data_IF_846394016939
#
_entry.id   IF_846394016939
#
_cell.length_a   1.000
_cell.length_b   1.000
_cell.length_c   1.000
_cell.angle_alpha   90.00
_cell.angle_beta   90.00
_cell.angle_gamma   90.00
#
_symmetry.space_group_name_H-M   'P 1'
#
loop_
_entity.id
_entity.type
_entity.pdbx_description
1 polymer ?
#
# COMPACT_ATOMS: atom_id res chain seq x y z
N UNK A 1 17.92 5.82 1.38
CA UNK A 1 17.51 4.64 2.42
C UNK A 1 19.13 4.44 2.35
N UNK A 2 20.30 4.03 2.99
CA UNK A 2 21.08 3.34 2.55
C UNK A 2 20.98 1.73 3.09
N UNK A 3 21.53 1.42 2.02
CA UNK A 3 21.37 0.08 1.99
C UNK A 3 22.71 -0.76 1.38
N UNK A 4 23.74 -0.28 1.55
CA UNK A 4 25.47 -0.50 0.84
C UNK A 4 26.14 -1.38 1.63
N UNK A 5 26.12 -1.34 2.77
CA UNK A 5 26.43 -2.29 3.78
C UNK A 5 25.85 -3.31 4.02
N UNK A 6 24.53 -3.03 4.70
CA UNK A 6 23.57 -3.60 4.99
C UNK A 6 23.09 -4.82 4.06
N UNK A 7 22.86 -4.66 2.85
CA UNK A 7 22.35 -5.33 1.73
C UNK A 7 21.31 -5.97 2.21
N UNK A 8 19.92 -5.63 2.72
CA UNK A 8 18.76 -5.93 2.73
C UNK A 8 18.21 -6.59 1.49
N UNK A 9 17.19 -7.46 1.79
CA UNK A 9 16.38 -7.76 0.70
C UNK A 9 15.34 -6.60 0.94
N UNK A 10 15.00 -6.60 2.40
CA UNK A 10 13.34 -5.50 2.66
C UNK A 10 13.69 -4.62 3.56
N UNK A 11 13.52 -3.53 3.53
CA UNK A 11 14.32 -2.31 4.68
C UNK A 11 12.91 -1.78 5.02
N UNK A 12 12.59 -2.07 6.60
CA UNK A 12 11.10 -1.23 7.28
C UNK A 12 11.50 -0.09 8.14
N UNK A 13 10.61 0.98 7.41
CA UNK A 13 10.85 1.87 8.13
C UNK A 13 9.46 2.18 9.35
N UNK A 14 9.46 1.76 10.84
CA UNK A 14 8.39 2.30 11.59
C UNK A 14 8.46 3.10 12.20
N UNK A 15 6.90 3.99 12.13
CA UNK A 15 6.81 4.56 13.30
C UNK A 15 6.09 4.74 14.20
N UNK A 16 6.61 4.62 15.56
CA UNK A 16 6.45 4.35 16.60
C UNK A 16 6.00 5.81 17.42
N UNK A 17 5.53 6.77 17.34
CA UNK A 17 5.67 8.23 17.43
C UNK A 17 3.80 7.92 17.25
N UNK A 18 3.08 8.92 17.66
CA UNK A 18 1.67 9.06 17.79
C UNK A 18 1.24 10.15 16.38
N UNK A 19 2.02 10.38 15.44
CA UNK A 19 1.71 11.16 14.36
C UNK A 19 1.48 10.43 13.02
N UNK A 20 0.99 11.20 12.17
CA UNK A 20 0.54 10.44 10.76
C UNK A 20 1.89 10.45 9.66
N UNK A 21 2.61 9.79 8.79
CA UNK A 21 3.23 9.92 8.00
C UNK A 21 2.89 10.66 6.47
N UNK A 22 3.68 12.29 6.68
CA UNK A 22 3.08 12.55 5.09
C UNK A 22 4.99 12.17 4.28
N UNK A 23 4.21 12.12 3.10
CA UNK A 23 5.51 11.80 2.26
C UNK A 23 5.24 12.48 1.11
N UNK A 24 6.27 13.64 0.48
CA UNK A 24 5.84 14.33 -0.47
C UNK A 24 7.10 14.31 -1.10
N UNK A 25 7.83 12.94 -1.26
CA UNK A 25 9.06 13.67 -2.13
C UNK A 25 9.63 11.99 -2.64
N UNK A 26 10.48 11.47 -3.14
CA UNK A 26 11.39 10.65 -3.25
C UNK A 26 11.69 9.74 -2.34
N UNK A 27 11.59 8.53 -2.35
CA UNK A 27 12.37 7.76 -1.29
C UNK A 27 12.91 6.82 -2.70
N UNK A 28 14.58 6.81 -2.18
CA UNK A 28 15.24 6.76 -3.09
C UNK A 28 16.22 5.61 -1.65
N UNK A 29 16.41 3.88 -2.83
CA UNK A 29 17.50 3.08 -2.01
C UNK A 29 18.57 3.50 -2.85
N UNK A 30 19.74 3.57 -1.73
CA UNK A 30 21.28 3.66 -2.39
C UNK A 30 21.94 2.28 -1.90
N UNK A 31 22.60 1.52 -2.93
CA UNK A 31 23.27 0.60 -3.09
C UNK A 31 22.12 -0.74 -3.60
N UNK A 32 21.99 -1.95 -3.03
CA UNK A 32 21.40 -2.80 -3.02
C UNK A 32 19.67 -2.76 -2.69
N UNK A 33 19.26 -2.68 -4.73
CA UNK A 33 17.71 -2.57 -4.22
C UNK A 33 16.92 -3.43 -3.11
N UNK A 34 16.00 -2.91 -2.40
CA UNK A 34 15.03 -3.06 -1.54
C UNK A 34 13.87 -3.00 -1.59
N UNK A 35 13.04 -3.99 -0.74
CA UNK A 35 11.51 -3.72 -0.64
C UNK A 35 11.30 -2.56 0.37
N UNK A 36 10.97 -1.74 -0.09
CA UNK A 36 10.69 -1.06 1.33
C UNK A 36 9.22 -0.77 1.58
N UNK A 37 8.91 -0.86 3.03
CA UNK A 37 7.91 -1.34 3.59
C UNK A 37 7.44 0.37 4.79
N UNK A 38 7.17 1.12 4.79
CA UNK A 38 6.39 1.78 5.49
C UNK A 38 5.46 1.69 6.24
N UNK A 39 5.64 1.40 7.61
CA UNK A 39 4.76 1.03 8.61
C UNK A 39 4.41 2.23 9.59
N UNK A 40 3.25 2.96 9.70
CA UNK A 40 2.68 3.96 10.74
C UNK A 40 1.33 3.85 11.42
N UNK A 41 0.86 3.16 12.60
CA UNK A 41 -0.34 3.21 13.10
C UNK A 41 -1.30 3.92 13.41
N UNK A 42 -0.75 5.13 13.14
CA UNK A 42 -1.46 6.23 13.00
C UNK A 42 -2.03 7.00 11.48
N UNK A 43 -1.66 6.42 10.72
CA UNK A 43 -2.09 7.04 9.14
C UNK A 43 -0.93 7.19 8.56
N UNK A 44 -0.66 6.94 6.47
CA UNK A 44 0.02 7.73 5.82
C UNK A 44 -1.13 8.25 4.78
N UNK A 45 -0.21 9.82 4.18
CA UNK A 45 -0.81 10.21 3.54
C UNK A 45 0.23 10.14 2.33
N UNK A 46 0.07 10.23 1.30
CA UNK A 46 1.01 10.05 -0.07
C UNK A 46 0.75 11.13 -0.73
N UNK A 47 1.26 12.31 -1.18
CA UNK A 47 0.78 13.59 -2.02
C UNK A 47 2.05 13.96 -2.63
N UNK A 48 1.79 13.08 -3.74
CA UNK A 48 2.93 12.91 -5.62
C UNK A 48 4.08 12.43 -4.66
N UNK A 49 4.42 11.58 -4.12
CA UNK A 49 5.28 10.99 -3.23
C UNK A 49 5.86 9.66 -4.91
N UNK A 50 7.18 9.31 -4.03
CA UNK A 50 7.63 8.09 -5.04
C UNK A 50 8.74 7.29 -4.46
N UNK A 51 9.06 6.59 -5.00
CA UNK A 51 10.04 5.55 -4.79
C UNK A 51 10.91 5.28 -6.02
N UNK A 52 11.97 4.82 -5.56
CA UNK A 52 13.58 5.10 -6.13
C UNK A 52 14.34 3.38 -6.44
N UNK A 53 14.63 3.15 -7.10
CA UNK A 53 15.70 1.61 -6.50
C UNK A 53 15.16 0.48 -6.13
N UNK A 54 13.63 0.43 -5.68
CA UNK A 54 12.90 -0.33 -5.04
C UNK A 54 12.55 -2.05 -5.66
N UNK A 55 13.00 -2.80 -4.71
CA UNK A 55 11.93 -4.14 -5.70
C UNK A 55 10.39 -4.32 -5.20
N UNK A 56 10.24 -3.51 -4.79
CA UNK A 56 8.59 -3.11 -4.01
C UNK A 56 8.33 -2.04 -3.23
N UNK A 57 6.85 -2.01 -3.11
CA UNK A 57 6.54 -0.21 -1.99
C UNK A 57 5.59 -0.74 -1.45
N UNK A 58 5.80 -0.61 -0.56
CA UNK A 58 4.53 -1.21 0.49
C UNK A 58 4.26 0.02 1.31
N UNK A 59 3.35 0.91 1.77
CA UNK A 59 2.19 1.64 2.82
C UNK A 59 1.50 0.61 4.16
N UNK A 60 1.91 0.69 4.95
CA UNK A 60 1.17 -0.21 6.21
C UNK A 60 0.46 1.01 6.95
N UNK A 61 -0.81 0.75 7.27
CA UNK A 61 -1.54 1.80 8.66
C UNK A 61 -1.30 1.09 10.31
N UNK A 62 -0.64 -0.01 10.16
CA UNK A 62 -0.57 -0.12 11.53
C UNK A 62 0.97 -0.71 11.74
N UNK A 63 0.98 -1.37 12.97
CA UNK A 63 2.44 -1.26 13.49
C UNK A 63 3.07 -2.79 13.80
N UNK A 64 4.78 -3.15 13.42
CA UNK A 64 4.82 -4.66 13.94
C UNK A 64 5.43 -5.00 15.60
N UNK A 65 5.59 -6.02 16.03
CA UNK A 65 6.41 -6.28 17.15
C UNK A 65 7.52 -7.28 16.97
N UNK A 66 7.15 -7.86 15.56
CA UNK A 66 7.79 -9.12 15.42
C UNK A 66 8.63 -9.19 14.07
N UNK A 67 9.55 -7.49 14.10
CA UNK A 67 10.74 -7.66 13.25
C UNK A 67 10.10 -7.62 11.62
N UNK A 68 8.29 -7.51 11.90
CA UNK A 68 8.01 -7.22 9.76
C UNK A 68 7.01 -8.57 9.76
N UNK A 69 7.13 -9.41 10.72
CA UNK A 69 6.30 -10.95 10.38
C UNK A 69 4.50 -10.83 10.85
N UNK A 70 4.03 -10.11 11.62
CA UNK A 70 2.90 -9.79 11.81
C UNK A 70 2.60 -8.08 11.62
N UNK A 71 1.80 -7.39 11.31
CA UNK A 71 1.66 -6.20 11.41
C UNK A 71 -0.39 -6.09 11.83
N UNK A 72 -0.41 -5.48 12.65
CA UNK A 72 -1.38 -5.23 13.60
C UNK A 72 -1.98 -3.76 13.39
N UNK A 73 -3.53 -4.22 12.51
CA UNK A 73 -3.99 -3.25 12.43
C UNK A 73 -5.18 -2.45 13.02
N UNK A 74 -5.03 -1.34 13.01
CA UNK A 74 -6.80 -0.44 13.76
C UNK A 74 -8.01 0.18 12.73
N UNK A 75 -9.03 -0.03 13.23
CA UNK A 75 -9.92 0.78 12.89
C UNK A 75 -10.00 2.22 12.13
N UNK A 76 -9.15 3.14 12.66
CA UNK A 76 -8.96 4.08 12.64
C UNK A 76 -8.36 4.83 11.67
N UNK A 77 -7.23 3.61 11.30
CA UNK A 77 -5.66 3.95 10.74
C UNK A 77 -6.04 3.81 9.15
N UNK A 78 -5.36 4.97 8.19
CA UNK A 78 -5.79 5.10 7.00
C UNK A 78 -4.56 4.96 6.11
N UNK A 79 -4.41 5.03 4.93
CA UNK A 79 -3.82 5.15 4.10
C UNK A 79 -4.25 5.86 2.40
N UNK A 80 -3.98 7.15 2.49
CA UNK A 80 -4.73 8.36 1.62
C UNK A 80 -3.36 8.29 0.62
N UNK A 81 -3.83 8.32 -0.75
CA UNK A 81 -2.93 8.62 -1.91
C UNK A 81 -3.62 9.18 -2.96
N UNK A 82 -3.23 10.63 -3.22
CA UNK A 82 -2.96 11.23 -3.65
C UNK A 82 -1.55 11.61 -4.93
N UNK A 83 -1.79 10.41 -5.57
CA UNK A 83 -0.19 10.76 -6.47
C UNK A 83 0.84 9.45 -5.80
N UNK A 84 1.06 8.66 -6.68
CA UNK A 84 2.41 7.74 -6.28
C UNK A 84 3.22 7.95 -7.83
N UNK A 85 4.35 7.66 -7.65
CA UNK A 85 4.95 6.62 -9.05
C UNK A 85 6.08 6.40 -8.18
N UNK A 86 6.81 5.15 -9.03
CA UNK A 86 7.79 4.11 -9.06
C UNK A 86 8.53 4.66 -10.24
N UNK A 87 10.14 4.87 -9.92
CA UNK A 87 11.02 5.42 -10.75
C UNK A 87 12.17 3.54 -10.66
N UNK A 88 11.80 2.51 -11.69
CA UNK A 88 12.79 1.46 -11.47
C UNK A 88 12.59 1.07 -13.43
N UNK A 89 13.67 1.12 -13.68
CA UNK A 89 14.15 0.10 -15.22
C UNK A 89 13.09 -1.22 -15.48
N UNK A 90 12.41 -1.98 -13.98
CA UNK A 90 11.62 -2.53 -14.05
C UNK A 90 10.25 -2.64 -13.35
N UNK A 91 9.36 -2.69 -13.94
CA UNK A 91 8.00 -2.64 -13.31
C UNK A 91 8.02 -3.09 -12.31
N UNK A 92 7.35 -2.79 -11.15
CA UNK A 92 6.97 -3.24 -9.53
C UNK A 92 5.99 -3.16 -9.44
N UNK A 93 5.62 -3.73 -7.86
CA UNK A 93 3.96 -3.42 -7.14
C UNK A 93 4.01 -2.60 -5.94
N UNK A 94 3.26 -1.59 -5.78
CA UNK A 94 2.72 -1.10 -4.66
C UNK A 94 1.82 -1.92 -3.86
N UNK A 95 1.91 -2.02 -2.33
CA UNK A 95 1.09 -2.77 -1.74
C UNK A 95 0.27 -1.64 -0.93
N UNK A 96 -0.96 -1.76 -0.87
CA UNK A 96 -1.45 -0.46 0.38
C UNK A 96 -2.05 -1.82 0.98
N UNK A 97 -1.64 -1.82 2.51
CA UNK A 97 -2.38 -2.53 3.68
C UNK A 97 -3.11 -1.73 4.62
N UNK A 98 -4.63 -1.71 4.38
CA UNK A 98 -4.91 -0.66 5.52
C UNK A 98 -6.19 -0.83 5.80
N UNK A 99 -7.22 -0.67 6.91
CA UNK A 99 -8.56 -0.81 6.66
C UNK A 99 -9.06 0.20 6.29
N UNK A 100 -8.42 1.56 5.98
CA UNK A 100 -9.02 2.17 4.89
C UNK A 100 -8.23 3.03 4.11
N UNK A 101 -8.51 3.19 3.26
CA UNK A 101 -7.64 3.66 1.48
C UNK A 101 -8.61 4.06 1.01
N UNK A 102 -7.77 5.50 0.80
CA UNK A 102 -8.40 6.44 0.20
C UNK A 102 -7.62 6.96 -1.72
N UNK A 103 -8.03 6.83 -2.52
CA UNK A 103 -6.97 6.83 -3.83
C UNK A 103 -7.50 8.12 -4.56
N UNK A 104 -6.89 9.17 -4.64
CA UNK A 104 -7.37 10.26 -5.09
C UNK A 104 -6.22 10.52 -6.22
N UNK A 105 -5.87 11.20 -7.19
CA UNK A 105 -5.22 11.13 -8.29
C UNK A 105 -4.76 9.85 -8.97
N UNK A 106 -3.65 9.69 -9.22
CA UNK A 106 -3.22 8.54 -9.56
C UNK A 106 -1.47 7.79 -9.73
N UNK A 107 -1.50 6.44 -10.65
CA UNK A 107 -1.01 5.20 -10.24
C UNK A 107 0.42 5.48 -11.60
N UNK A 108 1.46 5.84 -11.36
CA UNK A 108 2.44 6.30 -12.39
C UNK A 108 3.74 5.78 -12.19
N UNK A 109 4.51 5.71 -13.38
CA UNK A 109 5.60 4.94 -13.92
C UNK A 109 5.84 3.75 -13.65
N UNK A 110 6.80 2.96 -13.58
CA UNK A 110 6.83 1.21 -13.44
C UNK A 110 6.20 0.21 -13.10
N UNK A 111 5.04 0.51 -12.71
CA UNK A 111 4.22 -0.30 -12.10
C UNK A 111 3.51 -1.43 -12.66
N UNK A 112 3.55 -2.74 -12.08
CA UNK A 112 3.08 -3.88 -12.65
C UNK A 112 1.66 -3.49 -12.04
N UNK A 113 1.55 -4.06 -11.03
CA UNK A 113 0.04 -4.31 -10.42
C UNK A 113 0.10 -3.40 -9.22
N UNK A 114 -1.27 -2.67 -8.85
CA UNK A 114 -1.78 -2.29 -7.33
C UNK A 114 -2.04 -2.94 -6.79
N UNK A 115 -2.02 -3.60 -5.36
CA UNK A 115 -1.78 -4.64 -4.27
C UNK A 115 -2.79 -3.74 -3.30
N UNK A 116 -4.25 -3.88 -2.98
CA UNK A 116 -4.86 -3.48 -2.16
C UNK A 116 -5.38 -4.37 -1.13
N UNK A 117 -4.97 -4.33 0.50
CA UNK A 117 -5.35 -5.64 1.14
C UNK A 117 -6.25 -4.61 2.81
N UNK A 118 -7.33 -5.10 2.98
CA UNK A 118 -8.36 -4.06 3.66
C UNK A 118 -9.23 -5.12 4.46
N UNK A 119 -9.95 -4.71 5.42
CA UNK A 119 -10.77 -5.63 6.65
C UNK A 119 -9.85 -6.48 7.22
N UNK A 120 -8.76 -6.45 8.07
CA UNK A 120 -7.95 -7.12 8.71
C UNK A 120 -7.38 -6.57 10.11
N UNK A 121 -7.79 -7.56 10.94
CA UNK A 121 -7.46 -7.32 12.23
C UNK A 121 -5.61 -7.31 12.25
N UNK A 122 -5.08 -8.30 11.78
CA UNK A 122 -3.55 -8.51 10.90
C UNK A 122 -3.27 -8.96 9.99
N UNK A 123 -1.90 -8.48 9.36
CA UNK A 123 -1.22 -8.54 8.23
C UNK A 123 -0.07 -9.98 8.24
N UNK A 124 -0.32 -10.62 8.16
CA UNK A 124 0.89 -11.33 7.91
C UNK A 124 1.04 -12.22 6.18
N UNK A 125 2.10 -11.46 5.60
CA UNK A 125 2.49 -11.79 4.06
C UNK A 125 2.58 -13.26 3.51
N UNK A 126 3.09 -14.14 4.80
CA UNK A 126 3.26 -15.92 4.62
C UNK A 126 2.41 -16.37 5.24
N UNK A 127 1.27 -16.27 6.16
CA UNK A 127 0.60 -16.71 6.99
C UNK A 127 -0.83 -16.51 6.80
N UNK A 128 -1.80 -16.86 7.25
CA UNK A 128 -3.09 -16.71 7.52
C UNK A 128 -3.91 -15.41 8.13
N UNK A 129 -4.31 -14.18 6.93
CA UNK A 129 -4.79 -13.29 7.64
C UNK A 129 -6.34 -13.14 8.57
N UNK A 130 -6.24 -12.58 9.80
CA UNK A 130 -7.23 -12.33 10.36
C UNK A 130 -8.03 -10.91 10.32
N UNK A 131 -9.14 -11.00 10.21
CA UNK A 131 -10.06 -10.14 9.34
C UNK A 131 -11.18 -9.67 10.19
N UNK A 132 -11.56 -8.57 10.00
CA UNK A 132 -12.70 -7.77 10.73
C UNK A 132 -13.54 -7.40 9.74
N UNK A 133 -14.50 -6.06 10.32
CA UNK A 133 -15.61 -5.39 9.35
C UNK A 133 -15.54 -4.25 9.48
N UNK A 134 -14.04 -3.64 9.35
CA UNK A 134 -13.77 -1.99 9.10
C UNK A 134 -13.44 -1.65 7.80
N UNK A 135 -12.89 -2.88 7.16
CA UNK A 135 -12.39 -2.36 5.42
C UNK A 135 -13.02 -1.19 4.95
N UNK A 136 -13.16 -0.10 4.48
CA UNK A 136 -13.26 0.69 3.52
C UNK A 136 -12.10 1.00 2.56
N UNK A 137 -12.45 0.66 1.18
CA UNK A 137 -11.58 1.39 0.09
C UNK A 137 -12.84 2.00 -0.83
N UNK A 138 -12.05 3.54 -1.44
CA UNK A 138 -12.65 4.54 -1.89
C UNK A 138 -11.73 5.16 -3.00
N UNK A 139 -12.04 4.39 -4.44
CA UNK A 139 -11.33 5.64 -5.29
C UNK A 139 -12.53 6.68 -6.06
N UNK A 140 -11.60 7.74 -5.69
CA UNK A 140 -12.43 9.06 -6.05
C UNK A 140 -12.53 9.00 -7.49
N UNK A 141 -12.97 10.47 -8.04
CA UNK A 141 -13.11 11.08 -9.52
C UNK A 141 -11.63 11.64 -9.29
N UNK A 142 -11.31 11.57 -10.53
CA UNK A 142 -10.19 11.80 -11.04
C UNK A 142 -8.50 10.78 -10.73
N UNK A 143 -9.13 9.53 -10.41
CA UNK A 143 -8.20 8.45 -10.22
C UNK A 143 -7.77 7.92 -11.73
N UNK A 144 -6.62 8.01 -11.95
CA UNK A 144 -5.78 7.01 -13.11
C UNK A 144 -4.58 6.10 -12.55
N UNK A 145 -5.00 5.00 -13.50
CA UNK A 145 -3.72 4.50 -13.59
C UNK A 145 -3.03 3.13 -14.52
N UNK A 146 -2.01 3.74 -15.05
CA UNK A 146 -1.11 3.12 -15.96
C UNK A 146 -0.49 2.19 -15.68
N UNK A 147 -1.39 0.97 -14.87
CA UNK A 147 -0.88 -0.57 -14.50
C UNK A 147 -1.63 -1.28 -15.65
N UNK A 148 -1.10 -2.81 -15.21
CA UNK A 148 -1.92 -4.07 -15.57
C UNK A 148 -3.43 -4.31 -14.67
N UNK A 149 -2.60 -4.29 -13.77
CA UNK A 149 -4.31 -5.01 -12.44
C UNK A 149 -4.09 -3.93 -11.46
N UNK A 150 -5.20 -4.05 -10.93
CA UNK A 150 -5.81 -3.48 -9.71
C UNK A 150 -5.69 -4.42 -8.77
N UNK A 151 -5.07 -5.48 -8.07
CA UNK A 151 -6.05 -6.38 -6.96
C UNK A 151 -6.69 -6.21 -5.95
N UNK A 152 -7.38 -6.55 -5.07
CA UNK A 152 -7.95 -6.19 -3.03
C UNK A 152 -8.29 -7.60 -3.10
N UNK A 153 -8.01 -7.35 -2.07
CA UNK A 153 -7.94 -8.44 -1.16
C UNK A 153 -8.92 -7.86 0.04
N UNK A 154 -10.22 -8.36 -0.11
CA UNK A 154 -11.23 -7.54 0.91
C UNK A 154 -11.67 -8.34 2.25
N UNK A 155 -11.44 -8.41 3.36
CA UNK A 155 -12.49 -8.63 4.37
C UNK A 155 -13.47 -8.43 4.15
N UNK A 156 -14.53 -7.86 5.26
CA UNK A 156 -15.78 -7.37 5.78
C UNK A 156 -15.75 -5.74 5.71
N UNK A 157 -16.72 -4.90 5.11
CA UNK A 157 -16.71 -3.93 4.86
C UNK A 157 -17.43 -3.39 3.59
N UNK A 158 -16.53 -1.69 3.19
CA UNK A 158 -17.48 -1.43 1.75
C UNK A 158 -16.08 -1.11 1.16
N UNK A 159 -16.70 -1.16 0.09
CA UNK A 159 -15.57 -0.97 -1.66
C UNK A 159 -16.42 0.17 -2.34
N UNK A 160 -16.23 1.19 -2.62
CA UNK A 160 -16.48 2.28 -3.15
C UNK A 160 -15.53 2.68 -4.17
N UNK A 161 -16.69 2.86 -5.51
CA UNK A 161 -16.35 3.84 -6.71
C UNK A 161 -16.81 4.76 -7.41
N UNK A 162 -15.98 5.93 -7.23
CA UNK A 162 -16.58 7.04 -8.27
C UNK A 162 -16.74 6.62 -9.34
N UNK A 163 -18.04 6.92 -10.25
CA UNK A 163 -18.32 6.35 -11.64
C UNK A 163 -17.13 6.83 -12.86
N UNK A 164 -16.36 7.75 -12.85
CA UNK A 164 -15.47 8.08 -13.85
C UNK A 164 -14.19 7.00 -13.26
N UNK A 165 -14.04 7.49 -12.43
CA UNK A 165 -12.38 6.35 -12.06
C UNK A 165 -13.11 4.99 -11.97
N UNK A 166 -14.26 4.13 -11.76
CA UNK A 166 -14.80 2.99 -12.00
C UNK A 166 -14.63 2.65 -13.78
N UNK A 167 -14.57 3.37 -14.79
CA UNK A 167 -14.79 3.35 -15.90
C UNK A 167 -13.94 3.02 -16.34
N UNK A 168 -12.25 3.43 -15.85
CA UNK A 168 -11.34 3.59 -16.13
C UNK A 168 -10.83 2.09 -16.08
N UNK A 169 -10.92 2.03 -14.60
CA UNK A 169 -9.98 0.37 -13.79
C UNK A 169 -10.59 -0.59 -13.76
N UNK A 170 -12.24 -0.66 -14.49
CA UNK A 170 -12.81 -2.18 -14.23
C UNK A 170 -11.89 -2.93 -14.74
N UNK A 171 -11.52 -3.08 -16.11
CA UNK A 171 -11.10 -3.69 -16.96
C UNK A 171 -9.72 -4.40 -16.09
N UNK A 172 -9.28 -3.97 -15.62
CA UNK A 172 -8.31 -3.86 -14.55
C UNK A 172 -8.38 -4.40 -13.22
N UNK A 173 -9.58 -4.50 -12.40
CA UNK A 173 -9.89 -4.98 -11.45
C UNK A 173 -10.03 -5.80 -10.99
N UNK A 174 -9.30 -6.39 -9.77
CA UNK A 174 -9.82 -8.12 -9.70
C UNK A 174 -10.37 -8.12 -8.26
N UNK A 175 -10.55 -8.36 -7.49
CA UNK A 175 -11.88 -8.11 -5.97
C UNK A 175 -11.74 -9.64 -5.36
N UNK A 176 -10.92 -10.14 -4.60
CA UNK A 176 -11.16 -10.93 -4.25
C UNK A 176 -11.65 -11.23 -2.55
N UNK A 177 -12.70 -11.95 -1.55
CA UNK A 177 -12.65 -11.78 -0.30
C UNK A 177 -11.57 -12.92 0.00
N UNK A 178 -11.29 -12.43 1.39
CA UNK A 178 -10.35 -13.08 2.44
C UNK A 178 -11.20 -13.98 2.99
N UNK A 179 -12.74 -14.17 3.51
CA UNK A 179 -13.32 -15.31 3.36
C UNK A 179 -12.58 -16.50 3.00
N UNK A 180 -12.70 -17.57 3.73
CA UNK A 180 -12.04 -18.79 3.51
C UNK A 180 -13.03 -19.36 2.64
N UNK A 181 -12.24 -20.76 2.03
CA UNK A 181 -13.11 -21.58 1.45
C UNK A 181 -13.38 -22.92 2.90
#
# INVERSE_FOLDING_TARGET
MNNKEAQADTIINEITGDQISFLNGNIHVIGKMAHVIIANPNGIECYQCSASDVTGFTLISGYTKNQGSDFFLSNRNYVYINDVRIFSRVAKNINIISNEVYLEGGIYGNVNDLNITSGLVTYNPQLENKVNSYGRISFFDGFDAYLNKINIKHGYGEIYFDKEAYRIIERKLNINSLFGK
#
